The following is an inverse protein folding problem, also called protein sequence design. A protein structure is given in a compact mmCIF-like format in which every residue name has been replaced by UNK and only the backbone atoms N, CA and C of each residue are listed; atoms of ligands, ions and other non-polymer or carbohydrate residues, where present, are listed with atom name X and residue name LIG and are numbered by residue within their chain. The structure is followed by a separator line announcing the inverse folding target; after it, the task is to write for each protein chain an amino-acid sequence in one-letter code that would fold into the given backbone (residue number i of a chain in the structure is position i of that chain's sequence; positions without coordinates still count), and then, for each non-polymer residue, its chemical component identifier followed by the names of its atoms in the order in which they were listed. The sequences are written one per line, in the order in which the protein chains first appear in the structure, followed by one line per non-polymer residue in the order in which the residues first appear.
data_IF_649072479516
#
_entry.id   IF_649072479516
#
_cell.length_a   1.000
_cell.length_b   1.000
_cell.length_c   1.000
_cell.angle_alpha   90.00
_cell.angle_beta   90.00
_cell.angle_gamma   90.00
#
_symmetry.space_group_name_H-M   'P 1'
#
loop_
_entity.id
_entity.type
_entity.pdbx_description
1 polymer ?
#
# COMPACT_ATOMS: atom_id res chain seq x y z
N UNK A 1 -0.70 -18.44 -18.82
CA UNK A 1 0.22 -19.91 -17.54
C UNK A 1 0.93 -19.64 -17.31
N UNK A 2 1.75 -18.41 -17.24
CA UNK A 2 2.44 -17.65 -15.95
C UNK A 2 2.11 -16.86 -15.01
N UNK A 3 0.51 -16.25 -15.18
CA UNK A 3 0.02 -15.73 -13.89
C UNK A 3 -0.67 -16.87 -13.03
N UNK A 4 -1.45 -17.68 -13.85
CA UNK A 4 -1.51 -18.75 -12.57
C UNK A 4 -0.34 -19.45 -11.96
N UNK A 5 0.61 -19.83 -12.65
CA UNK A 5 1.69 -20.46 -12.04
C UNK A 5 2.43 -19.46 -10.54
N UNK A 6 2.25 -18.21 -11.03
CA UNK A 6 2.59 -17.06 -9.78
C UNK A 6 1.79 -17.11 -8.61
N UNK A 7 0.46 -17.22 -8.75
CA UNK A 7 -0.53 -17.37 -7.65
C UNK A 7 -0.51 -18.43 -7.01
N UNK A 8 -0.27 -19.47 -7.77
CA UNK A 8 -0.19 -20.92 -6.99
C UNK A 8 1.05 -20.68 -5.93
N UNK A 9 1.94 -20.04 -6.33
CA UNK A 9 3.44 -20.58 -5.88
C UNK A 9 3.50 -19.81 -4.78
N UNK A 10 2.64 -18.38 -5.00
CA UNK A 10 2.61 -17.52 -3.83
C UNK A 10 1.50 -17.51 -2.96
N UNK A 11 0.73 -18.34 -2.90
CA UNK A 11 -0.21 -19.25 -2.14
C UNK A 11 0.25 -20.09 -0.97
N UNK A 12 1.33 -21.04 -2.02
CA UNK A 12 1.89 -21.99 -1.42
C UNK A 12 3.14 -21.53 -0.15
N UNK A 13 3.38 -20.52 -1.07
CA UNK A 13 4.86 -19.74 -0.01
C UNK A 13 3.75 -19.06 1.32
N UNK A 14 2.74 -18.48 1.40
CA UNK A 14 1.81 -17.75 2.11
C UNK A 14 1.73 -19.23 3.08
N UNK A 15 1.10 -20.42 2.53
CA UNK A 15 0.74 -21.38 3.48
C UNK A 15 2.11 -21.91 4.70
N UNK A 16 3.07 -21.94 3.69
CA UNK A 16 4.32 -22.56 4.24
C UNK A 16 5.16 -21.67 5.56
N UNK A 17 4.78 -19.95 5.39
CA UNK A 17 5.34 -19.67 6.32
C UNK A 17 4.45 -19.57 7.08
N UNK A 18 3.27 -19.44 6.94
CA UNK A 18 2.04 -19.62 8.29
C UNK A 18 2.42 -20.96 8.73
N UNK A 19 2.16 -21.91 8.15
CA UNK A 19 2.93 -23.37 8.88
C UNK A 19 4.41 -22.73 9.84
N UNK A 20 5.19 -22.42 9.60
CA UNK A 20 6.74 -21.93 10.07
C UNK A 20 6.47 -21.31 11.52
N UNK A 21 5.82 -19.99 11.15
CA UNK A 21 5.95 -19.09 12.05
C UNK A 21 4.39 -19.02 12.82
N UNK A 22 3.47 -19.68 12.40
CA UNK A 22 2.25 -19.82 13.13
C UNK A 22 2.22 -20.19 14.62
N UNK A 23 2.83 -21.28 15.15
CA UNK A 23 3.71 -21.46 16.53
C UNK A 23 3.97 -20.19 16.96
N UNK A 24 4.83 -19.55 16.03
CA UNK A 24 5.65 -18.39 17.15
C UNK A 24 4.63 -17.01 17.02
N UNK A 25 4.27 -16.60 16.25
CA UNK A 25 3.87 -15.12 16.07
C UNK A 25 1.96 -15.50 15.75
N UNK A 26 1.41 -16.99 16.19
CA UNK A 26 0.07 -17.12 15.71
C UNK A 26 -0.52 -16.20 14.45
N UNK A 27 -1.74 -15.48 15.14
CA UNK A 27 -2.49 -14.73 13.70
C UNK A 27 -1.83 -13.77 13.28
N UNK A 28 -0.17 -13.17 14.12
CA UNK A 28 0.21 -12.32 13.17
C UNK A 28 1.07 -13.02 11.92
N UNK A 29 1.39 -14.51 12.27
CA UNK A 29 1.94 -14.96 11.22
C UNK A 29 0.95 -15.03 9.84
N UNK A 30 0.04 -15.36 9.96
CA UNK A 30 -1.14 -15.07 8.88
C UNK A 30 -1.13 -13.76 8.34
N UNK A 31 -1.63 -12.65 8.59
CA UNK A 31 -1.43 -11.36 8.39
C UNK A 31 0.35 -11.06 7.58
N UNK A 32 1.17 -11.31 8.03
CA UNK A 32 2.42 -11.34 7.54
C UNK A 32 2.47 -11.89 6.58
N UNK A 33 1.70 -13.33 6.31
CA UNK A 33 2.16 -14.07 5.27
C UNK A 33 1.13 -13.44 3.47
N UNK A 34 0.18 -13.25 4.42
CA UNK A 34 -0.60 -12.38 3.68
C UNK A 34 -0.28 -11.55 2.68
N UNK A 35 0.34 -10.50 3.70
CA UNK A 35 0.98 -9.16 3.24
C UNK A 35 2.33 -9.66 2.19
N UNK A 36 2.85 -10.19 2.50
CA UNK A 36 4.32 -11.11 1.91
C UNK A 36 3.43 -11.02 0.35
N UNK A 37 2.89 -12.18 0.56
CA UNK A 37 2.38 -12.79 -0.95
C UNK A 37 1.66 -11.55 -1.85
N UNK A 38 1.14 -10.60 -1.39
CA UNK A 38 0.55 -9.55 -2.00
C UNK A 38 1.88 -8.55 -2.51
N UNK A 39 2.78 -8.75 -1.94
CA UNK A 39 3.74 -7.52 -2.05
C UNK A 39 4.71 -8.46 -3.15
N UNK A 40 4.26 -9.90 -3.42
CA UNK A 40 5.35 -10.82 -4.34
C UNK A 40 4.50 -11.16 -5.65
N UNK A 41 2.74 -10.87 -5.50
CA UNK A 41 2.25 -11.34 -6.64
C UNK A 41 2.31 -10.28 -7.31
N UNK A 42 1.79 -8.96 -7.15
CA UNK A 42 1.78 -7.11 -7.97
C UNK A 42 3.33 -7.34 -8.57
N UNK A 43 4.05 -7.85 -8.62
CA UNK A 43 5.54 -7.88 -9.26
C UNK A 43 5.57 -8.74 -10.66
N UNK A 44 4.86 -9.83 -10.31
CA UNK A 44 4.62 -11.12 -11.28
C UNK A 44 3.42 -10.77 -12.11
N UNK A 45 2.59 -10.24 -11.43
CA UNK A 45 1.55 -9.48 -12.67
C UNK A 45 1.63 -8.80 -13.29
N UNK A 46 2.67 -7.16 -12.66
CA UNK A 46 2.88 -6.47 -13.74
C UNK A 46 4.09 -6.65 -14.96
N UNK A 47 4.50 -7.64 -14.50
CA UNK A 47 5.77 -8.67 -15.61
C UNK A 47 4.86 -9.44 -16.40
N UNK A 48 3.59 -10.30 -16.01
CA UNK A 48 2.35 -10.49 -16.96
C UNK A 48 1.75 -9.70 -17.75
N UNK A 49 1.23 -8.64 -17.35
CA UNK A 49 0.95 -7.28 -17.85
C UNK A 49 1.56 -7.05 -19.07
N UNK A 50 3.35 -6.39 -18.98
CA UNK A 50 4.29 -6.45 -19.67
C UNK A 50 4.01 -7.63 -21.12
N UNK A 51 3.82 -8.70 -20.43
CA UNK A 51 4.43 -9.34 -21.85
C UNK A 51 2.87 -9.74 -22.66
N UNK A 52 1.51 -9.09 -22.44
CA UNK A 52 0.24 -9.29 -22.77
C UNK A 52 0.37 -7.54 -23.89
N UNK A 53 0.40 -7.11 -23.26
CA UNK A 53 0.24 -5.45 -23.60
C UNK A 53 1.03 -4.38 -23.79
N UNK A 54 2.24 -4.85 -23.70
CA UNK A 54 3.45 -3.98 -23.14
C UNK A 54 3.26 -3.09 -21.88
N UNK A 55 2.69 -3.19 -21.43
CA UNK A 55 2.97 -2.53 -20.13
C UNK A 55 4.09 -2.38 -19.22
N UNK A 56 4.51 -1.38 -19.18
CA UNK A 56 6.43 -1.20 -18.64
C UNK A 56 6.04 -0.99 -17.38
N UNK A 57 7.71 -1.39 -16.78
CA UNK A 57 7.78 -1.09 -15.07
C UNK A 57 7.66 0.01 -15.01
N UNK A 58 8.24 0.80 -15.76
CA UNK A 58 8.92 2.36 -15.52
C UNK A 58 6.80 2.98 -15.02
N UNK A 59 5.91 2.58 -16.26
CA UNK A 59 4.74 3.25 -15.61
C UNK A 59 3.89 2.73 -14.98
N UNK A 60 4.46 1.80 -14.29
CA UNK A 60 4.00 1.11 -12.81
C UNK A 60 4.43 2.26 -11.58
N UNK A 61 5.80 2.51 -11.71
CA UNK A 61 6.52 3.26 -10.92
C UNK A 61 6.29 4.65 -10.53
N UNK A 62 5.76 5.44 -12.57
CA UNK A 62 5.99 6.82 -12.70
C UNK A 62 4.24 6.87 -11.87
N UNK A 63 3.16 6.04 -11.86
CA UNK A 63 1.92 6.26 -11.40
C UNK A 63 2.11 6.14 -10.10
N UNK A 64 2.83 5.20 -9.79
CA UNK A 64 3.33 4.81 -8.00
C UNK A 64 3.81 5.88 -7.22
N UNK A 65 4.76 6.45 -7.78
CA UNK A 65 6.15 7.10 -6.94
C UNK A 65 5.37 8.45 -5.73
N UNK A 66 4.27 9.55 -6.65
CA UNK A 66 3.75 10.26 -6.02
C UNK A 66 3.16 9.82 -4.40
N UNK A 67 2.19 8.93 -4.94
CA UNK A 67 1.54 8.16 -3.76
C UNK A 67 2.39 7.56 -2.43
N UNK A 68 3.63 7.01 -2.94
CA UNK A 68 4.73 6.53 -2.32
C UNK A 68 5.15 7.36 -1.21
N UNK A 69 5.69 8.58 -2.10
CA UNK A 69 5.83 9.81 -1.13
C UNK A 69 5.34 10.67 -0.33
N UNK A 70 4.22 10.52 -0.99
CA UNK A 70 3.35 10.83 0.00
C UNK A 70 2.48 10.26 1.13
N UNK A 71 2.92 8.81 1.25
CA UNK A 71 2.56 8.10 2.61
C UNK A 71 3.66 8.09 3.27
N UNK A 72 4.98 8.11 2.74
CA UNK A 72 6.45 8.27 3.70
C UNK A 72 6.70 9.43 4.34
N UNK A 73 5.81 10.60 3.79
CA UNK A 73 5.55 11.60 4.31
C UNK A 73 4.96 12.08 5.71
N UNK A 74 3.43 11.38 5.41
CA UNK A 74 2.32 10.90 6.38
C UNK A 74 3.43 10.26 7.41
N UNK A 75 3.93 8.90 7.15
CA UNK A 75 4.24 8.43 7.94
C UNK A 75 5.49 8.76 9.04
N UNK A 76 6.47 9.38 8.39
CA UNK A 76 7.16 10.50 9.03
C UNK A 76 6.54 11.09 10.09
N UNK A 77 5.21 12.16 9.78
CA UNK A 77 5.17 13.14 10.03
C UNK A 77 3.90 12.82 11.37
N UNK A 78 3.07 11.45 11.33
CA UNK A 78 2.73 10.52 12.56
C UNK A 78 3.38 10.58 13.82
N UNK A 79 4.32 9.97 13.02
CA UNK A 79 5.50 9.02 14.01
C UNK A 79 5.88 10.65 14.67
N UNK A 80 6.22 11.51 14.23
CA UNK A 80 6.51 12.73 14.95
C UNK A 80 5.50 13.24 15.92
N UNK A 81 4.13 13.35 15.50
CA UNK A 81 3.54 14.26 16.18
C UNK A 81 3.15 13.30 17.25
N UNK A 82 3.05 12.54 16.86
CA UNK A 82 1.92 11.20 18.00
C UNK A 82 2.95 10.86 19.20
N UNK A 83 4.36 11.09 18.74
CA UNK A 83 5.20 11.09 20.26
C UNK A 83 5.02 12.60 21.02
N UNK A 84 4.49 13.78 20.52
CA UNK A 84 4.30 14.93 21.05
C UNK A 84 3.00 14.79 21.78
N UNK A 85 2.17 14.29 21.47
CA UNK A 85 0.69 14.84 21.60
C UNK A 85 0.18 14.26 23.37
N UNK A 86 1.29 13.19 23.98
CA UNK A 86 0.51 12.49 24.98
C UNK A 86 -0.78 12.07 25.25
N UNK A 87 -1.31 11.82 24.21
CA UNK A 87 -2.73 11.21 24.17
C UNK A 87 -2.47 9.68 24.23
N UNK A 88 -3.89 9.15 25.05
CA UNK A 88 -3.79 8.23 25.38
C UNK A 88 -4.79 7.20 25.23
N UNK A 89 -4.68 5.92 24.69
CA UNK A 89 -6.06 4.95 23.85
C UNK A 89 -6.58 5.35 22.89
N UNK A 90 -8.06 5.76 22.48
CA UNK A 90 -8.43 5.51 21.60
C UNK A 90 -8.50 7.17 21.22
N UNK A 91 -8.27 8.47 21.83
CA UNK A 91 -8.35 9.17 21.32
C UNK A 91 -6.58 9.75 20.66
N UNK A 92 -6.10 9.09 21.05
CA UNK A 92 -4.52 9.25 20.75
C UNK A 92 -4.75 8.25 19.26
N UNK A 93 -5.59 7.62 18.70
CA UNK A 93 -5.81 6.44 17.62
C UNK A 93 -6.48 7.01 16.40
N UNK A 94 -7.46 7.73 17.13
CA UNK A 94 -7.95 9.12 15.98
C UNK A 94 -7.33 10.40 15.54
N UNK A 95 -6.79 10.89 16.30
CA UNK A 95 -5.63 11.68 16.19
C UNK A 95 -4.53 11.07 15.51
N UNK A 96 -3.78 9.92 15.17
CA UNK A 96 -3.08 9.73 14.34
C UNK A 96 -3.51 9.36 13.01
N UNK A 97 -4.73 9.23 12.77
CA UNK A 97 -6.01 8.55 11.52
C UNK A 97 -6.08 9.84 11.60
N UNK A 98 -6.35 11.20 12.20
CA UNK A 98 -6.44 12.52 11.62
C UNK A 98 -5.33 13.14 11.30
N UNK A 99 -4.27 13.03 11.42
CA UNK A 99 -2.99 13.83 11.47
C UNK A 99 -2.65 12.95 9.84
N UNK A 100 -2.42 11.49 9.98
CA UNK A 100 -1.95 10.93 8.82
C UNK A 100 -3.18 11.31 7.26
N UNK A 101 -4.45 11.19 7.55
CA UNK A 101 -5.09 11.69 6.61
C UNK A 101 -4.90 12.94 6.24
N UNK A 102 -4.57 14.39 6.98
CA UNK A 102 -4.06 14.96 6.73
C UNK A 102 -2.75 15.50 5.98
N UNK A 103 -2.02 14.95 6.42
CA UNK A 103 -0.70 15.03 6.08
C UNK A 103 -0.55 14.50 4.46
N UNK A 104 -1.59 13.05 4.33
CA UNK A 104 -1.37 12.53 3.27
C UNK A 104 -1.54 13.09 2.36
N UNK A 105 -3.36 13.94 2.19
CA UNK A 105 -3.77 14.60 1.37
C UNK A 105 -3.33 15.79 0.84
N UNK A 106 -2.50 16.56 2.54
CA UNK A 106 -1.46 17.60 1.38
C UNK A 106 0.00 17.00 0.65
N UNK A 107 0.10 16.71 1.73
CA UNK A 107 1.52 15.81 0.44
C UNK A 107 1.56 15.25 -0.94
N UNK A 108 0.22 14.70 -0.98
CA UNK A 108 -0.28 14.01 -2.28
C UNK A 108 -0.69 15.55 -3.16
N UNK A 109 -1.46 16.30 -2.63
CA UNK A 109 -2.05 17.57 -3.15
C UNK A 109 -0.55 18.33 -3.69
N UNK A 110 0.34 18.80 -2.98
CA UNK A 110 1.51 19.46 -3.31
C UNK A 110 2.25 18.07 -4.69
N UNK A 111 2.16 16.61 -4.45
CA UNK A 111 3.10 16.38 -5.78
C UNK A 111 1.95 16.03 -6.77
N UNK A 112 0.98 16.10 -7.04
CA UNK A 112 -0.06 16.20 -7.81
C UNK A 112 -1.37 17.24 -7.61
N UNK A 113 -0.70 18.50 -7.95
CA UNK A 113 -1.90 19.60 -7.82
C UNK A 113 -3.28 19.72 -8.43
N UNK A 114 -3.51 18.90 -9.39
CA UNK A 114 -4.60 18.73 -10.44
C UNK A 114 -5.37 17.54 -9.91
N UNK A 115 -5.15 16.70 -8.70
CA UNK A 115 -5.75 15.84 -8.77
C UNK A 115 -7.13 15.49 -8.44
N UNK A 116 -6.91 16.70 -7.39
CA UNK A 116 -9.24 17.10 -7.42
C UNK A 116 -9.55 17.81 -8.20
N UNK A 117 -9.33 17.92 -9.64
CA UNK A 117 -9.84 18.40 -10.70
C UNK A 117 -10.04 16.96 -11.64
N UNK A 118 -9.10 16.16 -11.84
CA UNK A 118 -9.23 14.69 -12.24
C UNK A 118 -10.36 13.68 -11.28
N UNK A 119 -10.36 13.83 -10.01
CA UNK A 119 -11.33 13.36 -9.13
C UNK A 119 -12.76 13.56 -9.64
N UNK A 120 -12.69 15.37 -9.66
CA UNK A 120 -14.01 16.14 -10.21
C UNK A 120 -15.19 15.32 -11.43
N UNK A 121 -13.87 15.37 -12.66
CA UNK A 121 -14.14 14.52 -13.95
C UNK A 121 -14.66 13.05 -13.57
N UNK A 122 -14.49 12.62 -12.71
CA UNK A 122 -15.04 10.83 -12.11
C UNK A 122 -16.32 11.57 -12.34
N UNK A 123 -16.95 12.14 -11.03
CA UNK A 123 -18.39 12.24 -11.34
C UNK A 123 -19.38 13.39 -12.26
N UNK A 124 -18.14 13.92 -12.96
CA UNK A 124 -18.71 15.28 -13.87
C UNK A 124 -18.72 14.60 -14.95
N UNK A 125 -18.09 13.61 -15.49
CA UNK A 125 -17.90 12.51 -17.03
C UNK A 125 -19.47 11.88 -16.94
N UNK A 126 -20.74 12.06 -16.90
CA UNK A 126 -21.62 11.46 -17.35
C UNK A 126 -22.49 12.03 -18.51
#
# INVERSE_FOLDING_TARGET
HLTLKAEVATTLLALALVYLLGASYGGMAAALALLLRMLLITPLQVRGLHAAIGYDWRSFFQSSYRSLLASVVMVVVVMWLSRQTGLSGYAHLAGDIAIGTLTYALAYSLLHPRWPQEFKLVFTAR
#
